data_IF_843067020655
#
_entry.id   IF_843067020655
#
_cell.length_a   1.000
_cell.length_b   1.000
_cell.length_c   1.000
_cell.angle_alpha   90.00
_cell.angle_beta   90.00
_cell.angle_gamma   90.00
#
_symmetry.space_group_name_H-M   'P 1'
#
loop_
_entity.id
_entity.type
_entity.pdbx_description
1 polymer ?
#
# COMPACT_ATOMS: atom_id res chain seq x y z
N UNK A 1 66.99 31.41 32.13
CA UNK A 1 67.94 31.01 31.51
C UNK A 1 67.27 29.23 31.78
N UNK A 2 67.64 28.87 32.69
CA UNK A 2 67.57 27.49 32.82
C UNK A 2 65.71 26.74 32.94
N UNK A 3 65.01 27.82 33.62
CA UNK A 3 63.61 27.94 33.27
C UNK A 3 62.78 27.61 32.23
N UNK A 4 63.16 28.45 31.30
CA UNK A 4 62.78 28.48 30.10
C UNK A 4 63.10 27.46 29.33
N UNK A 5 64.37 26.85 29.50
CA UNK A 5 64.58 25.79 28.82
C UNK A 5 63.67 24.81 29.05
N UNK A 6 63.46 24.00 30.45
CA UNK A 6 62.43 23.05 30.84
C UNK A 6 61.38 23.34 30.32
N UNK A 7 60.99 24.76 30.58
CA UNK A 7 59.24 25.01 29.94
C UNK A 7 59.27 24.62 28.19
N UNK A 8 60.40 25.31 27.64
CA UNK A 8 60.91 24.52 26.26
C UNK A 8 60.31 22.90 25.72
N UNK A 9 61.07 22.06 26.27
CA UNK A 9 61.13 20.93 26.54
C UNK A 9 59.77 20.73 26.75
N UNK A 10 59.35 21.06 27.88
CA UNK A 10 57.76 20.34 28.26
C UNK A 10 56.56 20.86 27.27
N UNK A 11 56.96 21.84 26.66
CA UNK A 11 56.07 22.37 25.60
C UNK A 11 56.01 21.58 24.51
N UNK A 12 57.39 21.23 23.87
CA UNK A 12 57.90 20.50 22.91
C UNK A 12 57.36 19.18 23.06
N UNK A 13 57.35 18.54 24.24
CA UNK A 13 57.18 17.06 24.14
C UNK A 13 55.27 17.30 24.32
N UNK A 14 54.68 18.11 24.80
CA UNK A 14 53.31 18.66 24.49
C UNK A 14 52.78 18.47 23.27
N UNK A 15 53.69 19.51 22.37
CA UNK A 15 53.28 19.07 20.99
C UNK A 15 53.30 17.93 20.24
N UNK A 16 54.30 17.10 20.40
CA UNK A 16 54.80 15.99 19.90
C UNK A 16 53.70 15.31 20.12
N UNK A 17 53.40 14.53 21.54
CA UNK A 17 52.24 14.00 22.32
C UNK A 17 50.50 14.52 21.28
N UNK A 18 50.48 16.07 21.28
CA UNK A 18 49.13 16.42 20.25
C UNK A 18 49.21 15.76 19.36
N UNK A 19 50.14 16.11 18.43
CA UNK A 19 50.66 15.57 17.18
C UNK A 19 50.24 14.30 16.74
N UNK A 20 50.63 13.28 17.88
CA UNK A 20 50.36 12.00 17.71
C UNK A 20 49.30 11.58 18.13
N UNK A 21 48.35 12.10 19.07
CA UNK A 21 47.25 11.53 19.09
C UNK A 21 46.33 12.15 18.23
N UNK A 22 46.16 13.76 17.53
CA UNK A 22 45.40 14.20 16.18
C UNK A 22 46.00 12.80 15.27
N UNK A 23 46.74 12.29 14.42
CA UNK A 23 47.47 11.51 13.70
C UNK A 23 46.83 10.25 14.03
N UNK A 24 46.52 9.61 14.92
CA UNK A 24 45.74 8.89 15.24
C UNK A 24 44.31 8.77 15.17
N UNK A 25 43.88 9.66 15.80
CA UNK A 25 42.57 9.81 15.63
C UNK A 25 42.46 9.90 14.32
N UNK A 26 42.86 10.99 13.59
CA UNK A 26 42.86 11.03 11.75
C UNK A 26 42.43 9.55 11.43
N UNK A 27 43.56 8.94 11.65
CA UNK A 27 43.40 7.54 10.37
C UNK A 27 42.33 6.49 11.67
N UNK A 28 42.08 6.78 12.55
CA UNK A 28 40.85 5.63 12.88
C UNK A 28 39.35 7.02 12.31
N UNK A 29 39.22 7.74 12.52
CA UNK A 29 38.46 8.60 11.78
C UNK A 29 37.84 8.38 10.42
N UNK A 30 39.00 8.18 9.60
CA UNK A 30 39.12 7.96 7.78
C UNK A 30 38.96 6.62 7.79
N UNK A 31 38.78 5.69 8.87
CA UNK A 31 39.25 3.69 8.61
C UNK A 31 37.23 4.08 8.60
N UNK A 32 36.72 4.57 9.79
CA UNK A 32 35.15 4.94 10.20
C UNK A 32 34.46 5.04 8.94
N UNK A 33 34.93 5.87 8.74
CA UNK A 33 34.21 6.79 7.17
C UNK A 33 34.48 5.99 5.98
N UNK A 34 35.21 5.13 6.03
CA UNK A 34 35.36 4.31 4.56
C UNK A 34 34.46 2.98 4.84
N UNK A 35 34.42 2.21 6.65
CA UNK A 35 33.21 1.54 6.87
C UNK A 35 32.11 2.46 6.68
N UNK A 36 31.90 3.21 6.82
CA UNK A 36 29.87 3.70 6.80
C UNK A 36 29.84 3.96 5.50
N UNK A 37 31.12 4.67 4.34
CA UNK A 37 30.66 4.55 3.13
C UNK A 37 30.33 3.25 2.46
N UNK A 38 31.27 2.10 2.73
CA UNK A 38 30.71 0.86 2.11
C UNK A 38 29.42 0.26 3.14
N UNK A 39 28.99 0.43 4.28
CA UNK A 39 27.68 0.22 4.69
C UNK A 39 26.49 0.93 4.16
N UNK A 40 26.80 1.77 3.42
CA UNK A 40 25.59 3.14 3.01
C UNK A 40 25.46 2.14 1.56
N UNK A 41 26.70 1.99 0.81
CA UNK A 41 26.81 0.86 -0.65
C UNK A 41 25.91 -0.11 -0.48
N UNK A 42 26.11 -1.24 0.39
CA UNK A 42 25.59 -2.52 0.93
C UNK A 42 23.93 -2.01 1.37
N UNK A 43 23.86 -0.99 1.77
CA UNK A 43 21.96 -0.59 2.43
C UNK A 43 21.70 -0.47 1.15
N UNK A 44 22.51 0.31 0.24
CA UNK A 44 21.47 0.74 -1.26
C UNK A 44 21.53 -0.90 -2.01
N UNK A 45 22.42 -1.35 -2.11
CA UNK A 45 22.12 -2.89 -3.07
C UNK A 45 21.62 -3.68 -2.49
N UNK A 46 21.34 -4.35 -1.43
CA UNK A 46 20.39 -4.84 -0.35
C UNK A 46 18.81 -4.19 -0.97
N UNK A 47 18.66 -3.08 -0.75
CA UNK A 47 17.44 -2.28 -1.19
C UNK A 47 16.98 -2.72 -2.48
N UNK A 48 17.56 -2.13 -3.30
CA UNK A 48 17.77 -2.52 -4.03
C UNK A 48 17.11 -4.32 -4.92
N UNK A 49 18.11 -5.05 -4.62
CA UNK A 49 17.60 -6.78 -4.35
C UNK A 49 16.45 -7.03 -4.00
N UNK A 50 15.79 -6.10 -2.68
CA UNK A 50 14.90 -6.39 -1.85
C UNK A 50 13.53 -5.46 -2.59
N UNK A 51 14.08 -4.28 -3.36
CA UNK A 51 12.99 -3.76 -4.43
C UNK A 51 12.71 -4.86 -5.65
N UNK A 52 13.57 -5.32 -6.71
CA UNK A 52 13.58 -6.17 -7.60
C UNK A 52 12.59 -7.60 -7.25
N UNK A 53 13.29 -8.11 -5.91
CA UNK A 53 12.15 -9.32 -5.46
C UNK A 53 11.17 -8.79 -5.31
N UNK A 54 10.86 -8.09 -4.65
CA UNK A 54 8.93 -8.00 -4.59
C UNK A 54 8.33 -7.45 -5.50
N UNK A 55 9.04 -6.82 -6.98
CA UNK A 55 8.45 -6.43 -8.02
C UNK A 55 8.19 -7.89 -8.93
N UNK A 56 9.28 -8.88 -8.42
CA UNK A 56 8.97 -9.94 -9.42
C UNK A 56 7.95 -10.59 -8.95
N UNK A 57 7.77 -10.97 -7.44
CA UNK A 57 7.05 -11.61 -6.37
C UNK A 57 5.73 -11.22 -7.14
N UNK A 58 4.76 -9.21 -6.96
CA UNK A 58 3.88 -9.15 -7.77
C UNK A 58 3.64 -9.96 -8.98
N UNK A 59 4.50 -9.54 -9.96
CA UNK A 59 4.62 -9.55 -10.87
C UNK A 59 4.02 -11.34 -11.20
N UNK A 60 4.85 -11.81 -10.70
CA UNK A 60 4.26 -13.64 -10.74
C UNK A 60 2.74 -13.62 -9.78
N UNK A 61 1.89 -13.04 -8.78
CA UNK A 61 0.90 -13.50 -8.54
C UNK A 61 0.20 -12.76 -9.46
N UNK A 62 0.46 -11.39 -10.01
CA UNK A 62 -0.42 -10.64 -11.33
C UNK A 62 -0.86 -12.15 -12.00
N UNK A 63 0.29 -12.58 -12.49
CA UNK A 63 0.22 -13.50 -13.41
C UNK A 63 -0.35 -14.64 -13.67
N UNK A 64 -0.53 -15.14 -12.18
CA UNK A 64 -1.36 -16.65 -11.72
C UNK A 64 -2.31 -16.18 -11.29
N UNK A 65 -2.80 -14.79 -11.38
CA UNK A 65 -4.44 -14.38 -10.90
C UNK A 65 -5.01 -14.50 -12.70
N UNK A 66 -4.51 -14.06 -13.48
CA UNK A 66 -4.89 -13.66 -14.92
C UNK A 66 -5.06 -15.14 -15.54
N UNK A 67 -4.41 -15.94 -15.25
CA UNK A 67 -3.98 -17.38 -15.62
C UNK A 67 -5.25 -18.01 -15.09
N UNK A 68 -5.31 -17.78 -13.88
CA UNK A 68 -6.50 -18.21 -13.16
C UNK A 68 -8.14 -17.78 -13.43
N UNK A 69 -8.13 -16.69 -13.79
CA UNK A 69 -9.26 -15.75 -14.55
C UNK A 69 -9.70 -16.45 -15.95
N UNK A 70 -8.18 -16.34 -16.53
CA UNK A 70 -8.56 -16.93 -18.19
C UNK A 70 -9.03 -18.32 -17.90
N UNK A 71 -8.82 -19.18 -17.11
CA UNK A 71 -9.49 -20.70 -16.87
C UNK A 71 -10.54 -20.58 -15.92
N UNK A 72 -11.28 -19.36 -15.57
CA UNK A 72 -12.72 -19.45 -14.77
C UNK A 72 -13.69 -19.40 -15.50
N UNK A 73 -13.54 -19.20 -16.95
CA UNK A 73 -14.99 -19.00 -18.22
C UNK A 73 -14.24 -19.95 -19.03
N UNK A 74 -15.58 -21.17 -18.57
CA UNK A 74 -17.13 -20.33 -19.32
C UNK A 74 -17.86 -20.30 -18.08
N UNK A 75 -17.55 -20.89 -16.53
CA UNK A 75 -18.60 -20.96 -15.86
C UNK A 75 -19.10 -19.91 -15.05
N UNK A 76 -18.76 -18.42 -15.18
CA UNK A 76 -18.91 -17.76 -15.00
C UNK A 76 -20.32 -17.13 -15.66
N UNK A 77 -20.45 -17.48 -17.04
CA UNK A 77 -21.48 -16.76 -17.47
C UNK A 77 -22.76 -17.75 -17.47
N UNK A 78 -22.69 -18.84 -16.54
CA UNK A 78 -23.40 -19.68 -16.23
C UNK A 78 -24.39 -19.43 -14.98
N UNK A 79 -23.95 -17.92 -14.46
CA UNK A 79 -24.73 -17.89 -12.52
C UNK A 79 -25.76 -16.86 -13.04
N UNK A 80 -26.37 -17.05 -14.25
CA UNK A 80 -27.89 -16.79 -14.71
C UNK A 80 -28.51 -17.70 -14.43
N UNK A 81 -28.15 -18.90 -14.07
CA UNK A 81 -29.16 -20.06 -14.44
C UNK A 81 -29.86 -20.59 -13.33
N UNK A 82 -30.48 -19.62 -13.25
CA UNK A 82 -31.51 -19.64 -12.10
C UNK A 82 -33.24 -19.38 -12.81
N UNK A 83 -33.21 -19.24 -13.92
CA UNK A 83 -34.20 -18.56 -14.72
C UNK A 83 -33.91 -19.63 -16.12
N UNK A 84 -35.39 -19.34 -16.77
CA UNK A 84 -35.57 -19.66 -18.26
C UNK A 84 -34.96 -19.01 -19.15
N UNK A 85 -34.49 -19.26 -20.11
CA UNK A 85 -33.87 -18.34 -21.42
C UNK A 85 -35.15 -17.24 -21.49
N UNK A 86 -34.58 -16.34 -22.36
CA UNK A 86 -35.02 -14.68 -21.84
C UNK A 86 -36.33 -15.26 -22.83
N UNK A 87 -36.25 -16.09 -23.75
CA UNK A 87 -37.20 -15.69 -25.03
C UNK A 87 -38.34 -17.27 -24.36
N UNK A 88 -38.12 -17.95 -23.02
CA UNK A 88 -39.63 -18.50 -22.50
C UNK A 88 -39.35 -17.96 -20.87
N UNK A 89 -39.55 -17.12 -20.79
CA UNK A 89 -39.86 -16.29 -19.69
C UNK A 89 -41.06 -15.72 -19.45
N UNK A 90 -42.36 -16.72 -19.01
CA UNK A 90 -43.77 -16.44 -19.08
C UNK A 90 -44.11 -15.77 -17.70
N UNK A 91 -44.39 -14.69 -17.27
CA UNK A 91 -45.00 -13.43 -16.34
C UNK A 91 -46.46 -14.49 -16.13
N UNK A 92 -47.38 -13.94 -17.62
CA UNK A 92 -48.45 -14.57 -17.46
C UNK A 92 -49.04 -15.71 -18.47
N UNK A 93 -49.53 -16.98 -18.29
CA UNK A 93 -49.67 -18.04 -19.23
C UNK A 93 -50.36 -17.50 -20.33
N UNK A 94 -51.35 -16.33 -20.75
CA UNK A 94 -52.53 -16.19 -21.20
C UNK A 94 -51.80 -15.05 -22.65
N UNK A 95 -50.36 -14.42 -21.82
CA UNK A 95 -49.39 -13.97 -22.58
C UNK A 95 -48.20 -14.09 -23.41
N UNK A 96 -47.97 -15.36 -23.14
CA UNK A 96 -46.73 -15.91 -24.03
C UNK A 96 -45.35 -14.80 -23.25
N UNK A 97 -44.02 -15.47 -24.13
CA UNK A 97 -43.25 -15.26 -23.63
C UNK A 97 -42.88 -13.78 -23.46
N UNK A 98 -42.07 -13.28 -22.95
CA UNK A 98 -41.52 -11.74 -22.13
C UNK A 98 -40.32 -11.29 -23.28
N UNK A 99 -41.12 -10.13 -24.52
CA UNK A 99 -39.96 -9.29 -25.27
C UNK A 99 -38.66 -8.78 -24.36
N UNK A 100 -37.71 -8.92 -25.03
CA UNK A 100 -36.71 -8.12 -24.20
C UNK A 100 -36.54 -6.69 -24.01
N UNK A 101 -38.07 -6.08 -24.95
CA UNK A 101 -38.12 -4.37 -24.39
C UNK A 101 -39.52 -4.15 -24.18
N UNK A 102 -39.21 -4.09 -22.54
CA UNK A 102 -40.53 -3.97 -21.94
C UNK A 102 -40.55 -2.36 -22.28
N UNK A 103 -41.56 -1.22 -22.50
CA UNK A 103 -41.99 -0.13 -22.86
C UNK A 103 -42.65 -0.11 -21.33
N UNK A 104 -42.47 0.26 -20.80
CA UNK A 104 -43.03 0.69 -19.40
C UNK A 104 -43.55 2.54 -19.93
N UNK A 105 -44.69 3.00 -20.51
CA UNK A 105 -44.93 3.86 -20.28
C UNK A 105 -44.76 5.52 -18.68
N UNK A 106 -44.97 4.83 -17.63
CA UNK A 106 -44.79 5.15 -16.49
C UNK A 106 -44.04 4.55 -15.50
N UNK A 107 -42.91 4.54 -14.74
CA UNK A 107 -43.04 3.51 -13.56
C UNK A 107 -43.85 3.81 -12.28
N UNK A 108 -44.03 2.94 -11.28
CA UNK A 108 -44.51 2.86 -9.96
C UNK A 108 -44.25 4.14 -9.16
N UNK A 109 -44.32 5.17 -8.47
CA UNK A 109 -43.82 5.98 -7.72
C UNK A 109 -43.59 4.98 -6.27
N UNK A 110 -42.40 4.63 -5.57
CA UNK A 110 -42.04 4.19 -4.62
C UNK A 110 -42.35 5.44 -3.79
N UNK A 111 -43.03 5.12 -2.85
CA UNK A 111 -43.75 5.87 -1.50
C UNK A 111 -42.22 5.53 -0.42
N UNK A 112 -41.54 6.67 -0.05
CA UNK A 112 -40.47 6.52 0.83
C UNK A 112 -40.97 6.58 2.24
N UNK A 113 -41.02 5.63 2.80
CA UNK A 113 -41.28 5.15 4.25
C UNK A 113 -40.10 5.46 4.85
N UNK A 114 -39.42 7.07 4.90
CA UNK A 114 -38.69 7.41 5.90
C UNK A 114 -39.46 8.41 6.37
N UNK A 115 -39.53 8.46 7.83
CA UNK A 115 -39.78 9.60 9.14
C UNK A 115 -41.54 8.95 9.17
N UNK A 116 -41.85 7.80 10.40
CA UNK A 116 -42.79 8.02 11.22
C UNK A 116 -41.39 7.43 12.33
N UNK A 117 -41.08 7.99 12.92
CA UNK A 117 -39.96 7.62 14.43
C UNK A 117 -41.32 8.16 15.08
N UNK A 118 -42.42 7.79 16.26
CA UNK A 118 -43.47 8.17 17.09
C UNK A 118 -42.50 8.93 18.11
N UNK A 119 -43.13 10.08 18.73
CA UNK A 119 -43.73 9.63 20.42
C UNK A 119 -44.14 11.23 20.47
N UNK A 120 -45.69 10.61 20.87
CA UNK A 120 -45.77 12.17 22.38
C UNK A 120 -45.79 13.83 22.03
N UNK A 121 -46.94 14.15 22.87
CA UNK A 121 -47.88 13.59 23.56
C UNK A 121 -48.41 15.37 23.86
N UNK A 122 -49.82 15.31 24.02
CA UNK A 122 -50.96 16.87 24.85
C UNK A 122 -51.19 17.65 24.11
N UNK A 123 -52.45 17.95 24.24
CA UNK A 123 -52.92 19.48 24.17
C UNK A 123 -53.48 19.32 23.17
N UNK A 124 -54.46 19.88 22.80
CA UNK A 124 -55.64 20.29 23.00
C UNK A 124 -56.33 21.90 23.18
N UNK A 125 -57.44 21.79 22.13
CA UNK A 125 -58.58 22.72 21.83
C UNK A 125 -58.17 24.34 21.58
N UNK A 126 -58.31 24.81 20.40
CA UNK A 126 -59.44 25.80 20.53
C UNK A 126 -60.01 25.72 19.04
#
# INVERSE_FOLDING_TARGET
>A
MKQLDRERIDLEGQLKDLEWRLNNESRSFHKLEEDRKMYATELRETRAVIGETKAKHRYVLNDMQRENESKQWPEKRLSGKFGLPDNQRIIDPKKGPVKKTAVVRKLPKLLNNASVRNNKSSSGSR
#
